data_IF_335725111325
#
_entry.id   IF_335725111325
#
_cell.length_a   1.000
_cell.length_b   1.000
_cell.length_c   1.000
_cell.angle_alpha   90.00
_cell.angle_beta   90.00
_cell.angle_gamma   90.00
#
_symmetry.space_group_name_H-M   'P 1'
#
loop_
_entity.id
_entity.type
_entity.pdbx_description
1 polymer ?
#
# COMPACT_ATOMS: atom_id res chain seq x y z
N UNK A 1 1.97 -2.60 13.78
CA UNK A 1 2.09 -2.68 12.57
C UNK A 1 3.43 -2.17 12.22
N UNK A 2 4.27 -3.46 12.28
CA UNK A 2 5.60 -3.18 12.01
C UNK A 2 6.66 -3.72 10.95
N UNK A 3 6.00 -4.95 10.63
CA UNK A 3 6.14 -5.87 9.72
C UNK A 3 5.87 -5.67 8.50
N UNK A 4 5.09 -4.52 7.86
CA UNK A 4 4.65 -4.40 6.50
C UNK A 4 5.80 -3.24 6.06
N UNK A 5 6.56 -2.46 6.84
CA UNK A 5 7.46 -1.54 6.48
C UNK A 5 9.11 -2.11 6.11
N UNK A 6 9.13 -3.12 7.07
CA UNK A 6 10.65 -3.93 6.78
C UNK A 6 10.79 -5.19 5.60
N UNK A 7 9.48 -5.28 4.84
CA UNK A 7 9.41 -6.16 3.52
C UNK A 7 9.11 -5.26 2.43
N UNK A 8 8.97 -3.78 2.71
CA UNK A 8 8.80 -2.99 1.58
C UNK A 8 10.28 -2.17 1.86
N UNK A 9 10.81 -1.89 2.75
CA UNK A 9 12.11 -1.00 2.72
C UNK A 9 13.46 -1.43 1.76
N UNK A 10 13.08 -3.51 2.28
CA UNK A 10 13.84 -4.29 1.32
C UNK A 10 14.07 -4.53 0.24
N UNK A 11 12.23 -4.58 0.07
CA UNK A 11 11.84 -4.50 -1.78
C UNK A 11 12.80 -3.50 -2.21
N UNK A 12 12.88 -1.95 -2.27
CA UNK A 12 13.22 -0.72 -2.66
C UNK A 12 14.51 -1.06 -2.57
N UNK A 13 15.28 -1.78 -1.36
CA UNK A 13 16.59 -1.68 -1.35
C UNK A 13 17.25 -3.12 -2.24
N UNK A 14 16.51 -3.73 -3.48
CA UNK A 14 16.50 -4.90 -3.68
C UNK A 14 17.09 -4.44 -5.24
N UNK A 15 15.79 -3.62 -4.87
CA UNK A 15 15.55 -2.84 -6.53
C UNK A 15 16.88 -1.87 -7.23
N UNK A 16 17.25 -0.95 -5.61
CA UNK A 16 18.36 -0.17 -6.14
C UNK A 16 19.28 -0.85 -6.19
N UNK A 17 19.66 -2.31 -5.42
CA UNK A 17 20.98 -2.92 -6.18
C UNK A 17 20.78 -3.69 -7.76
N UNK A 18 19.52 -3.40 -8.01
CA UNK A 18 19.82 -4.47 -9.48
C UNK A 18 19.77 -3.04 -10.49
N UNK A 19 18.82 -2.16 -10.11
CA UNK A 19 19.36 -0.75 -11.32
C UNK A 19 20.96 -0.53 -11.18
N UNK A 20 21.51 -0.71 -9.59
CA UNK A 20 23.09 -0.43 -10.06
C UNK A 20 23.56 -1.18 -10.90
N UNK A 21 23.42 -2.44 -10.22
CA UNK A 21 24.31 -3.79 -11.32
C UNK A 21 23.81 -3.36 -12.92
N UNK A 22 22.47 -3.37 -13.43
CA UNK A 22 22.04 -3.27 -14.63
C UNK A 22 22.86 -1.86 -14.94
N UNK A 23 22.78 -1.04 -14.97
CA UNK A 23 23.32 0.09 -14.88
C UNK A 23 25.05 -0.05 -15.46
N UNK A 24 25.71 -0.40 -14.80
CA UNK A 24 27.19 -0.92 -15.07
C UNK A 24 27.57 -2.48 -15.54
N UNK A 25 26.27 -3.05 -16.21
CA UNK A 25 26.38 -4.06 -17.33
C UNK A 25 25.44 -3.61 -18.80
N UNK A 26 24.35 -2.73 -18.46
CA UNK A 26 24.15 -3.00 -19.84
C UNK A 26 24.71 -2.07 -20.92
N UNK A 27 25.82 -1.08 -21.43
CA UNK A 27 26.35 -0.64 -22.55
C UNK A 27 25.19 -0.36 -23.58
N UNK A 28 25.20 -0.83 -24.72
CA UNK A 28 24.80 -1.34 -25.86
C UNK A 28 23.95 -1.91 -25.70
N UNK A 29 23.50 -3.00 -24.82
CA UNK A 29 22.76 -4.32 -24.82
C UNK A 29 21.09 -3.71 -24.97
N UNK A 30 20.18 -3.56 -25.89
CA UNK A 30 18.98 -2.65 -25.75
C UNK A 30 18.62 -4.06 -24.94
N UNK A 31 18.20 -4.94 -24.55
CA UNK A 31 17.33 -5.51 -23.62
C UNK A 31 17.62 -5.23 -22.17
N UNK A 32 19.23 -5.05 -22.14
CA UNK A 32 19.68 -4.66 -20.62
C UNK A 32 19.19 -3.09 -20.15
N UNK A 33 19.25 -2.07 -21.19
CA UNK A 33 18.92 -0.91 -21.09
C UNK A 33 17.50 -0.99 -20.86
N UNK A 34 16.13 -1.42 -21.82
CA UNK A 34 15.32 -1.75 -21.05
C UNK A 34 14.26 -1.96 -20.20
N UNK A 35 15.11 -3.32 -19.58
CA UNK A 35 15.03 -3.79 -18.39
C UNK A 35 15.44 -2.40 -16.65
N UNK A 36 16.17 -1.81 -17.03
CA UNK A 36 16.63 -0.73 -16.36
C UNK A 36 15.72 -0.03 -16.31
N UNK A 37 14.98 0.47 -17.35
CA UNK A 37 13.93 1.55 -17.50
C UNK A 37 12.62 1.03 -17.02
N UNK A 38 12.41 -0.08 -17.37
CA UNK A 38 11.54 -0.85 -16.48
C UNK A 38 11.74 -1.07 -15.11
N UNK A 39 12.76 -0.86 -14.51
CA UNK A 39 13.19 -1.09 -12.87
C UNK A 39 12.96 0.03 -12.31
N UNK A 40 13.05 1.47 -12.69
CA UNK A 40 12.83 2.72 -12.59
C UNK A 40 11.35 2.84 -12.90
N UNK A 41 10.69 2.94 -13.71
CA UNK A 41 9.11 2.63 -13.39
C UNK A 41 8.43 2.03 -12.39
N UNK A 42 9.16 0.91 -12.18
CA UNK A 42 8.72 0.20 -11.13
C UNK A 42 8.50 0.33 -9.90
N UNK A 43 9.74 0.82 -9.32
CA UNK A 43 10.40 1.48 -8.26
C UNK A 43 9.72 2.53 -7.78
N UNK A 44 9.28 3.81 -8.88
CA UNK A 44 8.37 4.48 -8.86
C UNK A 44 7.41 4.57 -8.42
N UNK A 45 6.41 3.54 -9.71
CA UNK A 45 5.10 3.36 -8.79
C UNK A 45 4.85 2.88 -7.66
N UNK A 46 5.82 1.84 -6.94
CA UNK A 46 5.81 1.18 -5.76
C UNK A 46 5.65 2.56 -4.92
N UNK A 47 6.49 3.38 -4.66
CA UNK A 47 7.05 4.37 -3.78
C UNK A 47 5.66 5.12 -4.11
N UNK A 48 4.91 5.32 -4.80
CA UNK A 48 3.89 6.14 -5.15
C UNK A 48 2.62 5.31 -4.45
N UNK A 49 2.50 4.63 -5.05
CA UNK A 49 1.30 3.59 -4.62
C UNK A 49 1.71 3.37 -2.57
N UNK A 50 3.04 3.05 -2.17
CA UNK A 50 2.80 3.11 -0.89
C UNK A 50 2.26 4.65 0.24
N UNK A 51 2.95 5.51 -0.86
CA UNK A 51 2.23 7.29 -0.46
C UNK A 51 0.66 7.11 -0.53
N UNK A 52 0.19 6.66 -1.44
CA UNK A 52 -1.17 6.85 -1.87
C UNK A 52 -2.10 5.65 -0.77
N UNK A 53 -1.33 5.16 -0.46
CA UNK A 53 -2.26 3.83 0.41
C UNK A 53 -2.40 4.46 1.66
N UNK A 54 -1.10 4.99 2.62
CA UNK A 54 -0.79 5.90 3.21
C UNK A 54 -1.85 6.72 3.65
N UNK A 55 -1.95 7.92 2.70
CA UNK A 55 -3.52 8.98 2.37
C UNK A 55 -4.41 7.89 2.91
N UNK A 56 -4.84 7.27 1.51
CA UNK A 56 -6.40 6.66 1.90
C UNK A 56 -6.30 5.76 3.23
N UNK A 57 -5.85 5.51 3.75
CA UNK A 57 -5.76 5.23 5.20
C UNK A 57 -5.58 6.29 6.15
N UNK A 58 -5.20 7.14 6.28
CA UNK A 58 -5.51 8.45 7.16
C UNK A 58 -7.36 8.76 6.89
N UNK A 59 -7.23 9.29 4.91
CA UNK A 59 -8.62 9.25 5.27
C UNK A 59 -10.06 8.51 5.85
N UNK A 60 -9.23 7.52 5.53
CA UNK A 60 -10.92 6.12 6.04
C UNK A 60 -10.59 6.27 8.06
N UNK A 61 -9.54 6.56 8.58
CA UNK A 61 -9.44 6.60 10.18
C UNK A 61 -9.83 8.00 10.09
N UNK A 62 -10.56 9.29 9.58
CA UNK A 62 -10.98 10.46 9.93
C UNK A 62 -12.56 10.17 9.63
N UNK A 63 -12.78 9.45 8.19
CA UNK A 63 -13.64 8.79 8.17
C UNK A 63 -14.85 7.99 9.08
N UNK A 64 -14.22 7.25 9.94
CA UNK A 64 -14.79 6.37 10.94
C UNK A 64 -14.76 7.19 11.97
N UNK A 65 -16.31 7.72 11.66
CA UNK A 65 -16.93 8.23 12.80
C UNK A 65 -17.21 7.50 14.13
N UNK A 66 -17.26 8.39 15.59
CA UNK A 66 -16.99 7.53 16.88
C UNK A 66 -18.07 6.31 17.36
N UNK A 67 -18.92 6.64 16.53
CA UNK A 67 -20.14 5.94 16.94
C UNK A 67 -20.26 4.30 15.90
N UNK A 68 -18.92 3.73 15.84
CA UNK A 68 -18.82 2.15 15.05
C UNK A 68 -20.07 1.66 13.67
N UNK A 69 -20.74 3.06 12.92
CA UNK A 69 -22.05 2.75 12.35
C UNK A 69 -21.20 2.41 10.78
N UNK A 70 -21.45 1.12 10.31
CA UNK A 70 -20.71 0.66 9.04
C UNK A 70 -22.48 1.23 8.49
N UNK A 71 -22.42 1.09 7.07
CA UNK A 71 -23.38 1.01 6.22
C UNK A 71 -24.00 -0.51 6.13
N UNK A 72 -23.49 -1.55 6.62
CA UNK A 72 -24.30 -2.41 7.30
C UNK A 72 -24.76 -2.46 8.42
N UNK A 73 -25.10 -1.56 9.02
CA UNK A 73 -26.29 -1.37 10.14
C UNK A 73 -27.25 -1.66 9.54
N UNK A 74 -28.21 -2.71 9.50
CA UNK A 74 -29.18 -3.34 8.96
C UNK A 74 -30.46 -2.45 10.25
N UNK A 75 -30.88 -1.62 9.37
CA UNK A 75 -32.01 -0.69 10.76
C UNK A 75 -33.32 -2.33 11.12
N UNK A 76 -32.78 -2.44 12.37
CA UNK A 76 -33.57 -3.97 12.98
C UNK A 76 -33.35 -4.63 13.59
N UNK A 77 -31.73 -4.61 13.92
CA UNK A 77 -30.79 -5.22 14.67
C UNK A 77 -30.50 -4.78 16.53
N UNK A 78 -32.07 -5.03 17.43
CA UNK A 78 -32.00 -5.43 18.90
C UNK A 78 -32.56 -4.13 19.56
N UNK A 79 -33.64 -4.48 20.15
CA UNK A 79 -33.87 -4.10 21.15
C UNK A 79 -35.44 -5.49 21.55
N UNK A 80 -34.77 -5.98 21.78
CA UNK A 80 -35.79 -6.97 23.13
C UNK A 80 -36.26 -6.16 23.93
N UNK A 81 -37.85 -6.03 24.22
CA UNK A 81 -38.37 -5.14 25.08
C UNK A 81 -39.53 -6.65 25.71
N UNK A 82 -37.77 -7.71 26.63
CA UNK A 82 -39.22 -8.24 27.46
C UNK A 82 -39.51 -7.42 28.85
N UNK A 83 -40.14 -7.00 29.23
CA UNK A 83 -41.02 -7.09 30.89
C UNK A 83 -40.69 -5.87 31.90
N UNK A 84 -41.59 -5.80 32.65
CA UNK A 84 -41.80 -5.01 33.59
C UNK A 84 -42.00 -3.89 33.19
N UNK A 85 -43.69 -3.46 34.35
CA UNK A 85 -44.51 -3.80 35.24
C UNK A 85 -45.89 -3.90 34.38
#
# INVERSE_FOLDING_TARGET
MITSDIHLDKLLADLDQQIEILTAIAGDNAILTEQLRILHECREAIVWQTLEMERLAEQLSDELDPQGLTIVDLPGSGREREGGT
#
